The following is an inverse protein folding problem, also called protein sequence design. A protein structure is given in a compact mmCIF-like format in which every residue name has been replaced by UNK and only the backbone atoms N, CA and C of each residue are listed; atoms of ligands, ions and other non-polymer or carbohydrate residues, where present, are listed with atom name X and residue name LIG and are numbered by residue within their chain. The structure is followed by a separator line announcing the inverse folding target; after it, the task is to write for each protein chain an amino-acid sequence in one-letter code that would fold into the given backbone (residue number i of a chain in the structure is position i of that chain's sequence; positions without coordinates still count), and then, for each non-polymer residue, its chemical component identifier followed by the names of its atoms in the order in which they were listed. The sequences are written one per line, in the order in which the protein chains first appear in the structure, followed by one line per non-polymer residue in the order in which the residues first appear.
data_IF_761355081219
#
_entry.id   IF_761355081219
#
_cell.length_a   1.000
_cell.length_b   1.000
_cell.length_c   1.000
_cell.angle_alpha   90.00
_cell.angle_beta   90.00
_cell.angle_gamma   90.00
#
_symmetry.space_group_name_H-M   'P 1'
#
loop_
_entity.id
_entity.type
_entity.pdbx_description
1 polymer ?
#
# COMPACT_ATOMS: atom_id res chain seq x y z
N UNK A 1 -24.62 9.16 7.08
CA UNK A 1 -24.33 7.99 5.85
C UNK A 1 -23.56 7.90 5.26
N UNK A 2 -23.32 6.91 4.65
CA UNK A 2 -21.78 6.20 3.40
C UNK A 2 -21.14 6.92 3.12
N UNK A 3 -20.11 7.02 2.90
CA UNK A 3 -19.18 7.69 2.15
C UNK A 3 -19.16 7.30 0.53
N UNK A 4 -19.08 8.57 -0.39
CA UNK A 4 -19.36 8.24 -1.69
C UNK A 4 -17.78 7.17 -1.72
N UNK A 5 -16.92 7.79 -1.84
CA UNK A 5 -15.69 7.14 -1.64
C UNK A 5 -14.62 7.42 -0.55
N UNK A 6 -13.81 6.55 -0.03
CA UNK A 6 -12.70 6.31 1.11
C UNK A 6 -11.54 6.05 0.27
N UNK A 7 -10.40 6.80 0.80
CA UNK A 7 -8.89 6.54 0.55
C UNK A 7 -8.64 5.21 1.73
N UNK A 8 -7.80 4.45 1.83
CA UNK A 8 -7.69 3.06 2.91
C UNK A 8 -6.26 2.91 3.08
N UNK A 9 -5.61 2.96 3.77
CA UNK A 9 -4.53 2.28 3.93
C UNK A 9 -4.30 1.75 5.68
N UNK A 10 -3.50 0.41 5.91
CA UNK A 10 -3.27 -0.15 7.20
C UNK A 10 -1.93 -0.35 7.12
N UNK A 11 -1.57 -0.63 8.54
CA UNK A 11 -0.33 -1.12 8.97
C UNK A 11 -0.46 -2.44 9.49
N UNK A 12 0.50 -3.14 9.18
CA UNK A 12 0.74 -4.89 8.99
C UNK A 12 1.49 -5.00 10.20
N UNK A 13 1.54 -6.24 10.83
CA UNK A 13 2.59 -6.88 11.98
C UNK A 13 2.79 -8.38 11.43
N UNK A 14 3.60 -9.19 11.45
CA UNK A 14 3.43 -10.40 11.55
C UNK A 14 3.14 -11.31 12.52
N UNK A 15 2.86 -12.13 12.96
CA UNK A 15 2.06 -13.13 13.69
C UNK A 15 1.94 -14.43 13.53
N UNK A 16 1.96 -15.15 14.37
CA UNK A 16 2.38 -16.70 13.97
C UNK A 16 3.55 -17.21 13.20
N UNK A 17 3.78 -18.31 13.56
CA UNK A 17 5.66 -19.30 13.23
C UNK A 17 5.56 -18.53 11.85
N UNK A 18 4.74 -18.80 10.66
CA UNK A 18 5.14 -18.49 9.43
C UNK A 18 4.74 -16.89 9.49
N UNK A 19 4.86 -15.81 10.11
CA UNK A 19 5.14 -14.35 9.96
C UNK A 19 3.89 -14.02 9.35
N UNK A 20 2.78 -14.52 9.25
CA UNK A 20 1.76 -14.09 8.38
C UNK A 20 1.03 -12.87 8.77
N UNK A 21 0.98 -11.77 8.09
CA UNK A 21 0.64 -10.58 8.26
C UNK A 21 -1.21 -10.47 9.24
N UNK A 22 -1.20 -9.23 9.86
CA UNK A 22 -2.46 -9.05 10.28
C UNK A 22 -2.06 -7.52 11.05
N UNK A 23 -3.85 -6.70 10.78
CA UNK A 23 -3.70 -5.42 10.54
C UNK A 23 -3.54 -5.03 12.22
N UNK A 24 -2.39 -3.84 12.31
CA UNK A 24 -2.23 -3.30 13.34
C UNK A 24 -2.62 -2.16 13.51
N UNK A 25 -2.73 -0.97 12.49
CA UNK A 25 -2.97 0.54 12.50
C UNK A 25 -3.95 0.33 11.50
N UNK A 26 -5.32 0.89 11.42
CA UNK A 26 -6.16 1.06 10.27
C UNK A 26 -6.44 3.06 10.44
N UNK A 27 -5.97 3.22 9.05
CA UNK A 27 -6.77 4.89 8.35
C UNK A 27 -7.47 4.61 7.01
N UNK A 28 -8.27 5.32 7.67
CA UNK A 28 -9.53 5.57 6.53
C UNK A 28 -10.19 7.54 6.69
N UNK A 29 -9.50 7.78 5.08
CA UNK A 29 -10.25 8.84 4.63
C UNK A 29 -11.19 8.96 3.84
N UNK A 30 -11.84 10.16 4.52
CA UNK A 30 -13.31 10.93 3.34
C UNK A 30 -12.21 11.05 1.61
N UNK A 31 -12.18 10.88 1.03
CA UNK A 31 -11.85 10.73 -0.79
C UNK A 31 -12.52 12.13 -0.83
N UNK A 32 -13.49 12.73 -1.09
CA UNK A 32 -13.68 14.16 -1.38
C UNK A 32 -13.25 15.62 -0.46
N UNK A 33 -13.61 14.90 0.91
CA UNK A 33 -13.61 16.41 1.63
C UNK A 33 -12.28 16.22 2.96
N UNK A 34 -11.22 15.34 2.56
CA UNK A 34 -10.13 14.73 3.36
C UNK A 34 -10.38 14.78 4.71
N UNK A 35 -11.53 14.66 5.51
CA UNK A 35 -11.83 14.09 6.82
C UNK A 35 -11.24 12.86 7.08
N UNK A 36 -10.12 12.85 8.17
CA UNK A 36 -9.80 11.78 8.52
C UNK A 36 -11.16 10.90 9.54
N UNK A 37 -11.19 9.89 8.96
CA UNK A 37 -12.73 9.13 9.35
C UNK A 37 -12.04 8.02 10.80
N UNK A 38 -11.03 7.91 10.11
CA UNK A 38 -10.31 6.49 10.91
C UNK A 38 -8.85 6.81 11.53
N UNK A 39 -8.45 6.73 12.40
CA UNK A 39 -6.61 6.75 12.64
C UNK A 39 -6.90 5.70 14.14
N UNK A 40 -6.64 4.31 13.92
CA UNK A 40 -6.97 3.85 15.20
C UNK A 40 -5.87 2.06 15.30
N UNK A 41 -4.91 2.29 16.06
CA UNK A 41 -4.38 1.26 16.29
C UNK A 41 -5.48 0.05 16.48
N UNK A 42 -4.82 -1.50 16.09
CA UNK A 42 -5.73 -2.76 15.96
C UNK A 42 -5.08 -3.72 17.05
N UNK A 43 -5.81 -4.12 18.03
CA UNK A 43 -4.79 -5.62 18.79
C UNK A 43 -4.76 -6.18 17.83
N UNK A 44 -3.83 -6.81 17.50
CA UNK A 44 -3.46 -8.32 17.05
C UNK A 44 -4.23 -9.61 17.70
N UNK A 45 -5.02 -10.20 16.99
CA UNK A 45 -5.77 -11.37 17.77
C UNK A 45 -4.84 -11.97 18.04
N UNK A 46 -3.74 -12.80 17.71
CA UNK A 46 -2.40 -13.53 17.65
C UNK A 46 -1.74 -13.16 18.05
N UNK A 47 -0.51 -13.53 18.52
CA UNK A 47 0.85 -13.28 18.97
C UNK A 47 1.44 -13.01 17.94
N UNK A 48 2.23 -11.57 18.14
CA UNK A 48 2.85 -10.96 17.41
C UNK A 48 4.66 -11.49 17.20
N UNK A 49 4.79 -11.87 16.34
CA UNK A 49 6.39 -12.46 16.19
C UNK A 49 7.28 -11.31 15.86
N UNK A 50 7.19 -10.34 14.92
CA UNK A 50 7.23 -9.40 14.36
C UNK A 50 6.58 -8.27 14.17
N UNK A 51 7.47 -7.03 15.00
CA UNK A 51 6.74 -5.77 14.72
C UNK A 51 6.61 -4.93 13.31
N UNK A 52 7.20 -5.43 12.39
CA UNK A 52 7.95 -4.84 11.60
C UNK A 52 8.09 -3.43 11.29
N UNK A 53 8.49 -2.66 12.39
CA UNK A 53 8.48 -1.55 12.98
C UNK A 53 8.81 -0.34 11.78
N UNK A 54 10.19 -0.72 11.07
CA UNK A 54 10.77 0.07 9.69
C UNK A 54 9.32 0.19 8.76
N UNK A 55 8.84 -0.63 9.13
CA UNK A 55 7.46 -0.29 7.97
C UNK A 55 6.06 -0.12 8.31
N UNK A 56 5.81 -0.78 9.67
CA UNK A 56 4.52 -0.30 10.36
C UNK A 56 4.47 0.53 11.08
N UNK A 57 5.78 1.43 11.68
CA UNK A 57 5.77 2.61 12.45
C UNK A 57 5.71 2.22 13.85
N UNK A 58 4.90 0.87 14.29
CA UNK A 58 4.13 -0.04 15.68
C UNK A 58 5.65 -0.63 16.28
N UNK A 59 5.84 0.02 17.96
CA UNK A 59 6.44 -0.89 18.54
C UNK A 59 5.37 -1.67 19.81
N UNK A 60 6.46 -2.64 20.44
CA UNK A 60 5.87 -3.40 21.28
C UNK A 60 5.26 -2.59 22.63
N UNK A 61 5.89 -1.97 23.03
CA UNK A 61 5.68 -0.96 23.70
C UNK A 61 4.43 -0.06 23.88
N UNK A 62 4.50 0.49 22.32
CA UNK A 62 3.38 1.33 22.08
C UNK A 62 2.42 0.99 22.42
N UNK A 63 2.21 -0.48 21.50
CA UNK A 63 0.97 -1.18 21.44
C UNK A 63 0.46 -1.62 22.92
N UNK A 64 1.62 -1.87 23.91
CA UNK A 64 1.02 -2.36 25.29
C UNK A 64 0.62 -1.35 25.95
N UNK A 65 1.09 0.06 25.45
CA UNK A 65 0.70 1.21 26.46
C UNK A 65 -0.70 1.29 26.36
N UNK A 66 -1.04 1.24 24.50
CA UNK A 66 -2.57 1.60 24.07
C UNK A 66 -3.70 0.91 24.80
N UNK A 67 -2.67 -0.41 24.42
CA UNK A 67 -4.19 -1.57 25.05
C UNK A 67 -4.39 -1.26 26.71
N UNK A 68 -3.24 -1.10 27.05
CA UNK A 68 -4.16 -0.58 29.23
C UNK A 68 -4.65 0.39 29.20
N UNK A 69 -4.22 1.65 28.24
CA UNK A 69 -5.53 3.00 27.76
C UNK A 69 -6.63 2.36 27.48
N UNK A 70 -6.73 1.58 27.23
CA UNK A 70 -8.38 0.62 25.95
C UNK A 70 -8.32 1.82 24.78
N UNK A 71 -7.02 2.23 24.26
CA UNK A 71 -6.99 2.90 23.04
C UNK A 71 -6.87 2.49 22.04
N UNK A 72 -7.41 1.00 21.82
CA UNK A 72 -7.28 0.06 20.57
C UNK A 72 -8.51 -0.53 19.93
N UNK A 73 -8.37 -0.39 18.53
CA UNK A 73 -9.88 -2.21 18.53
C UNK A 73 -9.30 -3.02 18.71
N UNK A 74 -9.99 -4.26 19.17
CA UNK A 74 -9.91 -5.67 19.50
C UNK A 74 -9.66 -6.24 18.09
N UNK A 75 -8.76 -6.59 17.41
CA UNK A 75 -8.72 -7.36 16.25
C UNK A 75 -9.15 -6.69 14.79
N UNK A 76 -8.80 -7.73 13.99
CA UNK A 76 -9.28 -7.26 12.79
C UNK A 76 -11.26 -7.10 12.52
N UNK A 77 -11.80 -8.28 13.27
CA UNK A 77 -13.28 -8.07 13.45
C UNK A 77 -13.69 -6.56 13.98
N UNK A 78 -13.00 -5.85 15.14
CA UNK A 78 -13.46 -4.30 15.25
C UNK A 78 -13.12 -3.45 14.38
N UNK A 79 -11.73 -3.54 14.00
CA UNK A 79 -11.27 -2.42 12.71
C UNK A 79 -11.93 -3.22 11.57
N UNK A 80 -12.98 -3.88 11.27
CA UNK A 80 -13.29 -4.12 9.87
C UNK A 80 -15.05 -3.34 10.17
N UNK A 81 -15.56 -3.55 11.80
CA UNK A 81 -16.77 -3.18 12.17
C UNK A 81 -16.90 -1.14 11.96
N UNK A 82 -15.25 -1.15 12.50
CA UNK A 82 -15.65 0.38 12.76
C UNK A 82 -15.35 1.15 11.38
N UNK A 83 -14.74 0.28 9.90
CA UNK A 83 -14.59 0.44 8.82
C UNK A 83 -15.97 0.35 8.00
N UNK A 84 -16.82 -0.02 8.38
CA UNK A 84 -18.02 -0.49 7.91
C UNK A 84 -18.91 0.65 8.60
N UNK A 85 -18.64 1.33 9.51
CA UNK A 85 -19.49 2.58 9.75
C UNK A 85 -19.53 3.47 8.48
N UNK A 86 -18.50 4.06 8.07
CA UNK A 86 -18.23 4.67 7.02
C UNK A 86 -18.52 4.19 5.74
N UNK A 87 -18.80 2.58 4.91
CA UNK A 87 -18.34 2.10 4.11
C UNK A 87 -19.61 1.06 3.96
N UNK A 88 -19.66 1.11 2.30
CA UNK A 88 -20.69 -0.17 1.74
C UNK A 88 -20.49 -0.30 0.92
N UNK A 89 -20.88 -1.38 0.02
CA UNK A 89 -21.00 -2.35 -1.30
C UNK A 89 -21.38 -0.98 -2.43
N UNK A 90 -21.62 0.21 -2.14
CA UNK A 90 -21.56 1.30 -2.97
C UNK A 90 -20.49 2.52 -2.41
N UNK A 91 -19.68 2.17 -2.02
CA UNK A 91 -18.53 3.13 -1.53
C UNK A 91 -17.12 2.53 -2.42
N UNK A 92 -16.55 3.55 -3.02
CA UNK A 92 -15.60 3.33 -3.84
C UNK A 92 -14.48 3.59 -2.83
N UNK A 93 -13.43 2.20 -2.78
CA UNK A 93 -12.33 2.05 -1.99
C UNK A 93 -11.10 2.87 -2.96
N UNK A 94 -10.46 3.62 -2.52
CA UNK A 94 -9.24 3.92 -3.04
C UNK A 94 -7.92 4.24 -2.06
N UNK A 95 -6.82 3.13 -2.64
CA UNK A 95 -5.74 3.24 -1.97
C UNK A 95 -4.41 2.60 -2.91
N UNK A 96 -3.14 2.01 -2.40
CA UNK A 96 -2.32 1.20 -3.03
C UNK A 96 -1.87 -0.17 -2.47
N UNK A 97 -2.40 -1.48 -3.38
CA UNK A 97 -1.91 -2.36 -3.54
C UNK A 97 -2.85 -2.73 -2.14
N UNK A 98 -3.93 -2.69 -2.28
CA UNK A 98 -5.04 -2.64 -1.28
C UNK A 98 -5.80 -3.97 -0.83
N UNK A 99 -5.22 -5.67 -1.79
CA UNK A 99 -5.48 -6.44 -1.95
C UNK A 99 -4.77 -7.22 -0.58
N UNK A 100 -3.80 -6.09 0.24
CA UNK A 100 -3.01 -6.71 1.20
C UNK A 100 -3.87 -5.93 2.65
N UNK A 101 -4.64 -4.53 2.57
CA UNK A 101 -5.71 -4.37 3.93
C UNK A 101 -6.39 -5.15 3.75
N UNK A 102 -6.71 -5.88 2.19
CA UNK A 102 -8.19 -6.33 2.52
C UNK A 102 -8.40 -7.78 3.07
N UNK A 103 -6.80 -8.60 3.13
CA UNK A 103 -6.46 -9.68 3.79
C UNK A 103 -6.32 -9.40 4.68
N UNK A 104 -5.31 -8.10 5.51
CA UNK A 104 -5.60 -7.84 6.65
C UNK A 104 -6.86 -7.71 7.46
N UNK A 105 -7.75 -7.11 6.97
CA UNK A 105 -9.04 -6.82 7.52
C UNK A 105 -10.09 -8.28 7.36
N UNK A 106 -9.51 -8.81 6.74
CA UNK A 106 -10.40 -10.26 5.76
C UNK A 106 -11.88 -10.03 5.25
N UNK A 107 -11.72 -9.05 4.76
CA UNK A 107 -13.20 -8.51 3.34
C UNK A 107 -12.46 -8.84 2.14
N UNK A 108 -13.72 -8.67 1.17
CA UNK A 108 -14.02 -8.30 0.13
C UNK A 108 -14.43 -7.27 -0.45
N UNK A 109 -14.21 -6.19 -1.64
CA UNK A 109 -14.57 -5.40 -1.70
C UNK A 109 -14.52 -5.04 -3.19
N UNK A 110 -15.49 -4.34 -4.15
CA UNK A 110 -15.91 -4.55 -5.45
C UNK A 110 -15.30 -3.44 -6.21
N UNK A 111 -15.56 -2.60 -5.65
CA UNK A 111 -15.37 -0.68 -6.23
C UNK A 111 -14.24 -0.33 -5.71
N UNK A 112 -12.83 -0.51 -6.38
CA UNK A 112 -11.68 -0.25 -5.97
C UNK A 112 -10.64 0.30 -7.09
N UNK A 113 -10.07 1.16 -6.70
CA UNK A 113 -9.10 2.29 -7.32
C UNK A 113 -7.96 2.04 -6.94
N UNK A 114 -6.98 0.88 -7.82
CA UNK A 114 -5.76 1.13 -6.81
C UNK A 114 -4.27 1.90 -7.41
N UNK A 115 -3.97 2.39 -6.63
CA UNK A 115 -2.99 3.49 -7.66
C UNK A 115 -2.12 2.27 -8.58
N UNK A 116 -1.45 1.38 -7.76
CA UNK A 116 -0.48 0.41 -8.62
C UNK A 116 -1.24 -0.04 -9.32
N UNK A 117 -2.42 -0.42 -9.59
CA UNK A 117 -3.03 -0.95 -10.48
C UNK A 117 -2.61 -0.57 -11.79
N UNK A 118 -3.63 1.57 -11.56
CA UNK A 118 -3.38 1.88 -12.52
C UNK A 118 -2.11 2.81 -13.16
N UNK A 119 -0.99 2.83 -12.71
CA UNK A 119 0.69 2.61 -13.04
C UNK A 119 0.79 1.27 -14.03
N UNK A 120 0.02 -0.23 -13.92
CA UNK A 120 0.74 -0.77 -13.99
C UNK A 120 -0.25 -0.91 -15.42
N UNK A 121 -1.55 -0.56 -15.36
CA UNK A 121 -2.14 -0.66 -16.87
C UNK A 121 -1.84 0.53 -17.99
N UNK A 122 -1.16 1.22 -17.26
CA UNK A 122 -0.95 2.73 -18.29
C UNK A 122 0.32 2.31 -18.28
N UNK A 123 1.70 1.28 -18.20
CA UNK A 123 2.85 0.46 -18.15
C UNK A 123 2.39 -0.42 -19.53
N UNK A 124 1.18 -1.27 -18.96
CA UNK A 124 0.56 -2.57 -20.27
C UNK A 124 1.26 -3.86 -19.64
N UNK A 125 1.11 -4.98 -20.38
CA UNK A 125 1.84 -6.06 -20.45
C UNK A 125 3.00 -6.76 -20.79
N UNK A 126 3.57 -7.63 -20.02
CA UNK A 126 4.96 -7.87 -20.62
C UNK A 126 6.03 -6.86 -19.57
N UNK A 127 5.23 -6.64 -18.57
CA UNK A 127 6.39 -5.84 -18.00
C UNK A 127 5.99 -6.49 -16.20
N UNK A 128 6.78 -7.09 -15.45
CA UNK A 128 6.85 -7.47 -14.28
C UNK A 128 7.03 -6.66 -12.94
N UNK A 129 7.58 -5.34 -13.45
CA UNK A 129 7.57 -4.46 -12.19
C UNK A 129 6.45 -3.55 -11.92
N UNK A 130 6.13 -3.59 -10.37
CA UNK A 130 4.79 -3.09 -9.69
C UNK A 130 5.82 -1.30 -9.04
N UNK A 131 4.97 -0.31 -9.38
CA UNK A 131 5.09 1.16 -8.54
C UNK A 131 4.86 1.25 -7.37
N UNK A 132 5.60 1.27 -6.38
CA UNK A 132 5.36 1.87 -4.91
C UNK A 132 4.75 3.03 -4.57
N UNK A 133 4.36 3.18 -3.89
CA UNK A 133 3.63 4.51 -3.42
C UNK A 133 4.69 5.78 -3.52
N UNK A 134 5.61 5.36 -2.46
CA UNK A 134 6.95 6.85 -2.58
C UNK A 134 7.32 7.10 -4.10
N UNK A 135 7.58 6.19 -5.37
CA UNK A 135 8.06 6.24 -6.40
C UNK A 135 6.94 6.79 -7.15
N UNK A 136 5.67 6.62 -7.03
CA UNK A 136 4.44 7.55 -7.74
C UNK A 136 4.46 8.94 -7.25
N UNK A 137 4.45 9.80 -5.80
CA UNK A 137 4.45 10.39 -5.20
C UNK A 137 5.75 11.59 -5.55
N UNK A 138 6.69 11.36 -5.35
CA UNK A 138 8.01 11.49 -6.57
C UNK A 138 7.63 12.01 -8.03
N UNK A 139 7.10 11.07 -8.55
CA UNK A 139 7.14 11.23 -10.38
C UNK A 139 5.54 12.16 -10.70
N UNK A 140 4.96 11.57 -9.75
CA UNK A 140 3.71 12.57 -10.69
C UNK A 140 3.48 13.45 -9.66
N UNK A 141 3.65 13.97 -8.48
CA UNK A 141 3.54 14.81 -7.57
C UNK A 141 4.47 15.96 -7.18
N UNK A 142 5.77 15.43 -7.09
CA UNK A 142 7.12 15.93 -6.81
C UNK A 142 7.48 15.85 -5.17
N UNK A 143 6.64 15.33 -4.43
CA UNK A 143 6.60 15.18 -3.24
C UNK A 143 7.42 13.46 -2.63
N UNK A 144 7.72 13.48 -2.00
CA UNK A 144 8.59 12.76 -0.82
C UNK A 144 7.90 12.36 0.88
N UNK A 145 7.18 10.66 0.48
CA UNK A 145 6.53 10.65 1.49
C UNK A 145 7.72 10.04 2.38
N UNK A 146 7.24 8.58 3.35
CA UNK A 146 7.83 7.97 3.99
C UNK A 146 9.16 8.26 4.70
N UNK A 147 9.48 9.19 5.08
CA UNK A 147 11.06 10.03 5.36
C UNK A 147 11.49 9.69 6.56
N UNK A 148 10.24 8.98 7.93
CA UNK A 148 10.28 8.55 8.88
C UNK A 148 11.54 7.39 9.12
N UNK A 149 12.17 7.28 8.48
CA UNK A 149 13.01 6.14 8.58
C UNK A 149 13.45 4.75 8.96
N UNK A 150 13.98 4.63 10.34
CA UNK A 150 13.44 3.56 11.29
C UNK A 150 12.27 3.83 12.19
N UNK A 151 11.71 4.78 11.83
CA UNK A 151 10.52 4.85 12.41
C UNK A 151 9.00 4.45 12.02
N UNK A 152 9.32 3.78 10.92
CA UNK A 152 7.96 3.15 9.83
C UNK A 152 7.48 4.09 8.80
N UNK A 153 6.47 3.79 8.29
CA UNK A 153 5.19 4.50 7.85
C UNK A 153 4.42 5.17 8.36
N UNK A 154 3.70 6.12 8.34
CA UNK A 154 2.24 6.66 8.56
C UNK A 154 0.97 6.46 7.72
N UNK A 155 0.30 5.58 7.98
CA UNK A 155 -1.07 5.40 7.39
C UNK A 155 -1.61 6.02 7.15
N UNK A 156 -1.84 7.21 7.68
CA UNK A 156 -2.73 8.72 7.13
C UNK A 156 -2.18 9.09 6.43
N UNK A 157 -0.55 9.49 6.16
CA UNK A 157 0.45 10.05 4.86
C UNK A 157 0.13 9.27 3.86
N UNK A 158 0.00 7.98 3.81
CA UNK A 158 0.04 6.97 2.83
C UNK A 158 -1.16 6.81 2.48
N UNK A 159 -2.30 6.94 2.86
CA UNK A 159 -3.90 6.95 2.32
C UNK A 159 -3.93 8.56 1.94
N UNK A 160 -3.42 9.76 2.24
CA UNK A 160 -3.96 10.48 1.73
C UNK A 160 -2.63 10.16 0.17
N UNK A 161 -1.51 10.29 0.33
CA UNK A 161 -0.78 10.17 -0.94
C UNK A 161 -1.44 8.83 -1.98
N UNK A 162 -1.85 7.99 -1.53
CA UNK A 162 -2.80 7.58 -2.54
C UNK A 162 -3.90 8.04 -3.21
N UNK A 163 -4.61 8.42 -2.46
CA UNK A 163 -5.76 9.38 -3.33
C UNK A 163 -5.22 10.29 -3.97
N UNK A 164 -4.17 11.03 -3.96
CA UNK A 164 -3.47 12.36 -4.41
C UNK A 164 -3.06 11.57 -5.87
N UNK A 165 -2.37 10.30 -5.75
CA UNK A 165 -2.20 9.75 -6.79
C UNK A 165 -3.01 9.47 -7.62
N UNK A 166 -3.73 9.14 -6.84
CA UNK A 166 -5.26 8.50 -7.51
C UNK A 166 -5.89 9.80 -8.75
N UNK A 167 -6.20 11.03 -7.71
CA UNK A 167 -6.55 12.39 -8.27
C UNK A 167 -5.48 12.30 -9.65
N UNK A 168 -4.13 12.30 -9.19
CA UNK A 168 -3.32 12.88 -10.36
C UNK A 168 -3.41 12.27 -11.66
N UNK A 169 -3.74 10.38 -11.47
CA UNK A 169 -3.70 9.41 -12.71
C UNK A 169 -5.00 10.34 -13.43
N UNK A 170 -6.36 10.28 -12.57
CA UNK A 170 -7.35 10.56 -13.53
C UNK A 170 -7.37 11.84 -14.47
N UNK A 171 -6.66 12.72 -13.42
CA UNK A 171 -6.67 14.33 -13.99
C UNK A 171 -5.58 14.61 -15.70
N UNK A 172 -4.62 13.39 -15.61
CA UNK A 172 -3.60 13.26 -16.03
C UNK A 172 -3.55 12.13 -16.86
N UNK A 173 -5.05 11.90 -17.49
CA UNK A 173 -4.30 10.62 -18.55
C UNK A 173 -3.54 10.50 -19.44
N UNK A 174 -3.34 11.42 -20.31
CA UNK A 174 -2.35 11.38 -21.40
C UNK A 174 -1.04 11.44 -20.26
N UNK A 175 -0.56 12.43 -19.89
CA UNK A 175 0.84 12.13 -19.26
C UNK A 175 1.02 11.06 -18.72
N UNK A 176 -0.21 10.14 -18.07
CA UNK A 176 0.25 8.62 -17.23
C UNK A 176 0.39 8.14 -18.53
N UNK A 177 -0.67 7.82 -19.79
CA UNK A 177 0.10 7.30 -20.91
C UNK A 177 1.08 7.47 -21.62
N UNK A 178 1.84 8.52 -21.82
CA UNK A 178 3.11 9.15 -22.34
C UNK A 178 3.99 8.21 -20.75
N UNK A 179 3.84 8.50 -19.77
CA UNK A 179 4.46 8.18 -18.57
C UNK A 179 4.84 6.73 -18.75
N UNK A 180 3.90 5.66 -18.75
CA UNK A 180 3.94 4.20 -19.29
C UNK A 180 4.45 3.78 -19.92
N UNK A 181 4.77 4.32 -21.43
CA UNK A 181 5.28 4.06 -22.51
C UNK A 181 6.96 4.35 -22.19
N UNK A 182 6.92 4.96 -21.36
CA UNK A 182 8.87 5.61 -21.01
C UNK A 182 9.37 4.39 -19.99
N UNK A 183 8.21 3.70 -18.77
CA UNK A 183 9.05 2.69 -18.37
C UNK A 183 8.81 1.53 -18.96
N UNK A 184 8.03 1.46 -19.55
CA UNK A 184 7.85 -0.34 -20.87
C UNK A 184 9.18 -0.02 -21.44
N UNK A 185 9.92 0.50 -22.05
CA UNK A 185 10.76 0.81 -23.17
C UNK A 185 12.29 0.27 -22.21
N UNK A 186 12.00 1.31 -20.80
CA UNK A 186 13.10 1.47 -19.94
C UNK A 186 13.03 -0.09 -19.19
N UNK A 187 12.38 -0.79 -19.43
CA UNK A 187 11.95 -2.09 -18.62
C UNK A 187 12.61 -3.41 -19.52
N UNK A 188 12.34 -2.88 -21.35
CA UNK A 188 12.50 -3.89 -21.64
C UNK A 188 14.31 -3.65 -22.62
N UNK A 189 14.97 -2.23 -22.69
CA UNK A 189 16.21 -2.10 -22.87
C UNK A 189 16.88 -2.70 -21.61
N UNK A 190 16.37 -2.56 -19.94
CA UNK A 190 16.97 -3.17 -19.39
C UNK A 190 17.47 -4.91 -18.93
N UNK A 191 16.30 -5.33 -20.23
CA UNK A 191 16.12 -6.66 -19.94
C UNK A 191 16.77 -7.09 -20.61
N UNK A 192 16.92 -6.66 -21.97
CA UNK A 192 18.26 -6.78 -23.25
C UNK A 192 19.77 -6.52 -22.66
N UNK A 193 19.68 -5.59 -21.99
CA UNK A 193 21.02 -5.46 -21.03
C UNK A 193 21.52 -6.54 -20.45
N UNK A 194 20.59 -7.35 -19.37
CA UNK A 194 20.77 -8.39 -18.66
C UNK A 194 21.09 -9.69 -19.24
N UNK A 195 20.02 -9.72 -20.21
CA UNK A 195 20.33 -11.14 -21.41
C UNK A 195 21.78 -10.76 -22.20
N UNK A 196 22.14 -9.46 -22.27
CA UNK A 196 23.36 -9.89 -23.49
C UNK A 196 24.20 -10.30 -22.28
N UNK A 197 24.87 -9.24 -20.90
CA UNK A 197 25.69 -9.29 -20.59
C UNK A 197 25.57 -11.55 -19.81
N UNK A 198 24.26 -11.64 -19.57
CA UNK A 198 24.54 -13.26 -19.24
C UNK A 198 24.83 -14.29 -19.99
N UNK A 199 24.69 -13.96 -21.54
CA UNK A 199 25.16 -14.78 -22.63
C UNK A 199 26.71 -14.58 -23.12
N UNK A 200 27.21 -13.28 -22.89
CA UNK A 200 28.91 -12.94 -22.77
C UNK A 200 29.77 -14.06 -21.25
N UNK A 201 28.88 -13.95 -20.11
CA UNK A 201 29.29 -15.02 -19.07
C UNK A 201 29.51 -16.50 -19.40
N UNK A 202 28.34 -16.71 -20.09
CA UNK A 202 28.24 -18.21 -20.25
C UNK A 202 29.25 -18.71 -21.40
N UNK A 203 29.89 -17.96 -22.00
CA UNK A 203 30.54 -18.15 -23.11
C UNK A 203 32.21 -18.27 -22.28
N UNK A 204 32.34 -17.85 -21.11
CA UNK A 204 33.27 -17.52 -20.44
C UNK A 204 33.95 -18.42 -19.31
N UNK A 205 33.02 -19.76 -19.34
CA UNK A 205 32.59 -20.82 -18.28
C UNK A 205 33.77 -21.58 -19.36
N UNK A 206 35.00 -22.43 -19.27
CA UNK A 206 35.33 -23.73 -20.75
C UNK A 206 35.11 -24.83 -19.24
N UNK A 207 34.57 -25.61 -20.15
CA UNK A 207 33.78 -26.50 -19.98
C UNK A 207 35.22 -27.48 -19.22
N UNK A 208 35.57 -27.99 -17.80
CA UNK A 208 36.53 -28.55 -17.45
C UNK A 208 35.71 -30.45 -17.37
#
# INVERSE_FOLDING_TARGET
PKRGAVALDCEMVGVGRNGESEVARLSAIDYLSGEVLIDSLVQPTRPVTDWRTRFSGITKNAMAVAVAENRVLKGWPEARAELWKYIDSNTVLVGQALHHDFDGLRMQHWKVVDSGILAKDAVGTGVSRQWGLKTMCDQFLGIEIQNNGKSGHDSVEDAFAAREVVLWCIGHMEELAVWGRKQKEEFERKKKQREAKRGKKSQQTPSS
#
